data_IF_635900886742
#
_entry.id   IF_635900886742
#
_cell.length_a   1.000
_cell.length_b   1.000
_cell.length_c   1.000
_cell.angle_alpha   90.00
_cell.angle_beta   90.00
_cell.angle_gamma   90.00
#
_symmetry.space_group_name_H-M   'P 1'
#
loop_
_entity.id
_entity.type
_entity.pdbx_description
1 polymer ?
#
# COMPACT_ATOMS: atom_id res chain seq x y z
N UNK A 1 -1.42 34.50 24.78
CA UNK A 1 -0.48 34.25 24.09
C UNK A 1 0.31 32.80 24.46
N UNK A 2 0.39 32.58 25.41
CA UNK A 2 0.96 31.13 26.00
C UNK A 2 -0.52 30.25 26.30
N UNK A 3 -1.06 30.84 26.94
CA UNK A 3 -2.78 29.62 26.20
C UNK A 3 -3.19 29.15 24.98
N UNK A 4 -2.99 30.26 24.06
CA UNK A 4 -3.36 29.70 22.82
C UNK A 4 -2.88 28.98 21.80
N UNK A 5 -0.85 28.95 22.15
CA UNK A 5 0.10 28.16 21.76
C UNK A 5 -0.41 26.70 22.20
N UNK A 6 -0.25 26.68 23.83
CA UNK A 6 -0.66 25.19 24.25
C UNK A 6 -1.85 24.77 23.38
N UNK A 7 -2.92 25.30 23.40
CA UNK A 7 -4.25 24.66 22.79
C UNK A 7 -4.07 24.78 21.20
N UNK A 8 -3.48 25.23 20.49
CA UNK A 8 -2.89 24.59 18.83
C UNK A 8 -1.63 23.82 18.97
N UNK A 9 -1.04 23.83 19.94
CA UNK A 9 -0.13 22.70 20.37
C UNK A 9 -0.87 21.44 20.63
N UNK A 10 -1.80 20.68 21.51
CA UNK A 10 -2.58 20.23 22.03
C UNK A 10 -3.42 19.30 20.34
N UNK A 11 -3.89 20.64 19.84
CA UNK A 11 -4.61 20.23 18.34
C UNK A 11 -4.16 19.58 17.56
N UNK A 12 -2.26 20.24 17.38
CA UNK A 12 -1.40 19.65 16.22
C UNK A 12 -0.92 18.39 16.96
N UNK A 13 -0.97 18.64 18.26
CA UNK A 13 -0.42 16.73 19.11
C UNK A 13 -1.35 15.77 19.09
N UNK A 14 -2.95 16.04 18.77
CA UNK A 14 -4.08 14.97 18.24
C UNK A 14 -4.12 15.13 17.11
N UNK A 15 -3.63 15.77 15.95
CA UNK A 15 -3.53 15.61 14.66
C UNK A 15 -2.58 14.44 14.22
N UNK A 16 -1.15 14.54 14.90
CA UNK A 16 -0.22 13.74 15.34
C UNK A 16 -0.73 12.71 16.27
N UNK A 17 -1.53 11.64 15.59
CA UNK A 17 -2.03 10.77 16.54
C UNK A 17 -1.26 9.79 17.30
N UNK A 18 -1.42 9.01 18.33
CA UNK A 18 -0.42 8.51 19.08
C UNK A 18 0.08 6.94 18.13
N UNK A 19 1.23 6.94 18.28
CA UNK A 19 2.01 5.87 17.16
C UNK A 19 2.54 4.80 18.42
N UNK A 20 2.47 3.90 17.76
CA UNK A 20 3.05 2.67 18.21
C UNK A 20 4.50 2.13 18.02
N UNK A 21 5.34 2.63 18.71
CA UNK A 21 6.67 2.77 18.26
C UNK A 21 7.58 1.61 18.71
N UNK A 22 8.31 1.03 17.81
CA UNK A 22 9.47 -0.04 17.98
C UNK A 22 10.75 0.63 17.82
N UNK A 23 11.49 0.19 18.52
CA UNK A 23 13.17 0.49 18.16
C UNK A 23 13.83 -0.76 18.04
N UNK A 24 14.19 -0.27 16.50
CA UNK A 24 14.98 -1.42 15.81
C UNK A 24 16.34 -0.82 15.90
N UNK A 25 17.70 -1.14 15.59
CA UNK A 25 18.92 -0.92 15.69
C UNK A 25 19.03 1.16 16.09
N UNK A 26 18.55 1.43 17.08
CA UNK A 26 18.41 3.06 17.44
C UNK A 26 17.53 3.83 16.71
N UNK A 27 16.56 3.29 16.11
CA UNK A 27 15.81 3.93 15.39
C UNK A 27 14.36 3.59 15.56
N UNK A 28 13.47 5.07 15.66
CA UNK A 28 12.03 4.66 15.98
C UNK A 28 10.96 4.32 14.36
N UNK A 29 10.10 3.16 14.77
CA UNK A 29 9.53 2.52 13.64
C UNK A 29 8.01 2.84 14.27
N UNK A 30 7.01 2.89 13.17
CA UNK A 30 5.85 2.86 14.06
C UNK A 30 5.61 1.17 13.32
N UNK A 31 5.30 0.94 14.41
CA UNK A 31 5.24 -0.68 14.56
C UNK A 31 3.45 -0.96 13.86
N UNK A 32 2.59 -0.27 14.42
CA UNK A 32 1.79 -0.59 13.87
C UNK A 32 1.24 -0.30 12.48
N UNK A 33 2.06 0.72 11.90
CA UNK A 33 2.10 0.21 10.14
C UNK A 33 2.87 -0.99 9.84
N UNK A 34 4.07 -1.27 10.35
CA UNK A 34 4.61 -2.90 10.08
C UNK A 34 3.19 -3.89 10.56
N UNK A 35 2.82 -3.86 11.30
CA UNK A 35 1.65 -5.01 12.05
C UNK A 35 0.87 -4.95 10.68
N UNK A 36 0.16 -3.79 10.18
CA UNK A 36 -1.30 -3.71 9.51
C UNK A 36 -0.91 -4.05 7.84
N UNK A 37 1.02 -3.62 7.74
CA UNK A 37 1.24 -3.60 6.30
C UNK A 37 1.81 -5.35 6.18
N UNK A 38 1.70 -6.15 7.46
CA UNK A 38 2.17 -7.48 7.29
C UNK A 38 0.95 -8.48 6.75
N UNK A 39 -0.47 -7.66 7.38
CA UNK A 39 -1.66 -8.26 7.53
C UNK A 39 -1.72 -8.26 6.04
N UNK A 40 -2.00 -7.21 5.69
CA UNK A 40 -2.48 -7.06 4.00
C UNK A 40 -1.46 -7.69 3.37
N UNK A 41 -0.17 -7.78 3.48
CA UNK A 41 0.84 -8.47 2.43
C UNK A 41 0.31 -10.19 2.90
N UNK A 42 0.05 -10.41 4.01
CA UNK A 42 -0.33 -12.01 3.85
C UNK A 42 -1.76 -12.46 3.46
N UNK A 43 -2.65 -11.21 3.21
CA UNK A 43 -4.20 -11.94 2.80
C UNK A 43 -4.21 -11.62 1.75
N UNK A 44 -3.10 -10.77 0.37
CA UNK A 44 -3.02 -10.87 -0.44
C UNK A 44 -2.05 -11.81 -1.40
N UNK A 45 -0.89 -12.15 -0.56
CA UNK A 45 -0.14 -13.30 -1.04
C UNK A 45 -0.86 -15.03 -0.60
N UNK A 46 -1.75 -14.79 0.43
CA UNK A 46 -2.49 -15.91 0.42
C UNK A 46 -3.65 -16.18 -0.25
N UNK A 47 -4.17 -14.88 -0.75
CA UNK A 47 -4.83 -15.13 -1.94
C UNK A 47 -4.46 -15.26 -3.36
N UNK A 48 -3.42 -14.96 -3.83
CA UNK A 48 -2.78 -15.12 -4.91
C UNK A 48 -1.95 -16.25 -5.13
N UNK A 49 -1.87 -16.99 -3.58
CA UNK A 49 -1.09 -18.47 -4.12
C UNK A 49 -1.83 -19.36 -3.63
N UNK A 50 -3.58 -19.33 -3.06
CA UNK A 50 -4.32 -19.76 -2.81
C UNK A 50 -5.44 -20.40 -4.63
N UNK A 51 -5.31 -18.81 -5.28
CA UNK A 51 -5.96 -19.04 -6.18
C UNK A 51 -5.22 -19.49 -7.67
N UNK A 52 -3.41 -19.79 -7.46
CA UNK A 52 -2.55 -19.92 -8.90
C UNK A 52 -2.25 -20.76 -8.38
N UNK A 53 -2.27 -21.83 -7.31
CA UNK A 53 -1.95 -22.97 -6.72
C UNK A 53 -1.97 -24.29 -8.42
N UNK A 54 -3.29 -24.48 -8.69
CA UNK A 54 -4.18 -25.23 -9.77
C UNK A 54 -5.05 -24.62 -10.75
N UNK A 55 -4.40 -24.10 -11.46
CA UNK A 55 -4.43 -23.39 -12.42
C UNK A 55 -5.90 -24.40 -13.25
N UNK A 56 -6.84 -24.31 -13.99
CA UNK A 56 -7.59 -24.57 -14.64
C UNK A 56 -7.55 -24.00 -16.09
N UNK A 57 -7.93 -24.63 -17.11
CA UNK A 57 -8.20 -24.05 -18.45
C UNK A 57 -9.24 -23.42 -18.76
N UNK A 58 -10.12 -24.12 -17.84
CA UNK A 58 -11.65 -23.26 -17.81
C UNK A 58 -11.24 -22.96 -16.55
N UNK A 59 -11.20 -21.31 -16.20
CA UNK A 59 -11.23 -20.60 -14.91
C UNK A 59 -12.19 -21.47 -14.06
N UNK A 60 -12.77 -21.53 -12.70
CA UNK A 60 -13.54 -21.87 -11.72
C UNK A 60 -13.15 -21.03 -10.22
N UNK A 61 -14.44 -20.97 -9.67
CA UNK A 61 -14.03 -20.17 -8.27
C UNK A 61 -13.52 -19.12 -8.40
N UNK A 62 -12.32 -19.09 -7.31
CA UNK A 62 -11.55 -18.35 -6.80
C UNK A 62 -10.72 -17.62 -8.09
N UNK A 63 -9.81 -18.83 -9.27
CA UNK A 63 -9.51 -18.41 -10.41
C UNK A 63 -10.46 -16.99 -10.80
N UNK A 64 -11.31 -17.11 -11.26
CA UNK A 64 -12.50 -16.42 -11.86
C UNK A 64 -12.12 -14.58 -11.56
N UNK A 65 -12.00 -14.99 -10.23
CA UNK A 65 -11.68 -13.62 -9.44
C UNK A 65 -10.46 -12.92 -9.63
N UNK A 66 -9.26 -14.27 -9.85
CA UNK A 66 -8.09 -13.50 -9.99
C UNK A 66 -7.71 -13.04 -10.88
N UNK A 67 -8.31 -13.63 -12.13
CA UNK A 67 -8.17 -13.49 -13.54
C UNK A 67 -8.99 -11.95 -13.87
N UNK A 68 -10.32 -11.65 -13.23
CA UNK A 68 -10.71 -11.00 -13.47
C UNK A 68 -9.91 -9.30 -13.19
N UNK A 69 -9.38 -9.81 -11.92
CA UNK A 69 -8.86 -8.67 -11.07
C UNK A 69 -7.07 -8.05 -12.38
N UNK A 70 -6.62 -9.08 -12.87
CA UNK A 70 -5.32 -9.34 -13.58
C UNK A 70 -5.88 -9.09 -15.01
N UNK A 71 -6.62 -9.34 -15.42
CA UNK A 71 -7.16 -8.15 -16.75
C UNK A 71 -8.03 -7.19 -16.40
N UNK A 72 -8.28 -6.91 -15.39
CA UNK A 72 -8.46 -5.27 -15.02
C UNK A 72 -7.20 -4.14 -14.86
N UNK A 73 -5.95 -4.75 -13.77
CA UNK A 73 -5.10 -4.09 -14.11
C UNK A 73 -4.54 -4.02 -15.29
N UNK A 74 -4.52 -5.21 -15.99
CA UNK A 74 -3.72 -5.31 -17.82
C UNK A 74 -4.20 -4.26 -18.41
N UNK A 75 -5.15 -3.82 -18.55
CA UNK A 75 -6.19 -2.96 -19.30
C UNK A 75 -6.10 -1.59 -18.60
N UNK A 76 -5.78 -1.14 -17.78
CA UNK A 76 -5.56 -0.12 -17.35
C UNK A 76 -3.95 0.37 -17.43
N UNK A 77 -2.99 -1.04 -17.41
CA UNK A 77 -1.84 -0.45 -17.85
C UNK A 77 -1.45 -0.32 -19.35
N UNK A 78 -2.59 -1.41 -20.38
CA UNK A 78 -2.26 -0.90 -21.39
C UNK A 78 -2.53 0.19 -22.30
N UNK A 79 -4.19 0.58 -21.60
CA UNK A 79 -4.16 1.86 -21.71
C UNK A 79 -3.13 2.90 -21.58
N UNK A 80 -2.71 3.10 -20.21
CA UNK A 80 -2.37 4.20 -19.71
C UNK A 80 -0.31 4.18 -19.71
N UNK A 81 -0.20 2.93 -20.14
CA UNK A 81 1.35 2.79 -20.49
C UNK A 81 1.92 2.77 -21.88
N UNK A 82 0.54 2.35 -22.86
CA UNK A 82 1.16 1.67 -24.19
C UNK A 82 1.87 0.65 -24.30
N UNK A 83 2.82 0.94 -25.67
CA UNK A 83 3.46 -0.83 -25.65
C UNK A 83 4.01 -1.16 -24.76
N UNK A 84 4.70 -0.95 -24.09
CA UNK A 84 5.30 -1.36 -22.92
C UNK A 84 4.94 -2.01 -21.80
N UNK A 85 3.75 -2.21 -21.78
CA UNK A 85 2.89 -2.25 -20.47
C UNK A 85 2.89 -3.65 -19.68
N UNK A 86 3.21 -4.43 -20.64
CA UNK A 86 2.94 -6.22 -19.90
C UNK A 86 4.52 -6.03 -19.04
N UNK A 87 5.30 -5.30 -19.31
CA UNK A 87 6.42 -5.14 -18.33
C UNK A 87 6.04 -4.14 -16.95
N UNK A 88 5.17 -3.18 -16.53
CA UNK A 88 4.61 -2.35 -16.38
C UNK A 88 3.69 -3.34 -15.31
N UNK A 89 3.08 -3.68 -15.69
CA UNK A 89 1.59 -4.90 -15.51
C UNK A 89 2.00 -5.30 -13.64
N UNK A 90 2.91 -6.03 -13.52
CA UNK A 90 3.63 -6.17 -12.06
C UNK A 90 3.64 -5.14 -11.22
N UNK A 91 4.30 -3.97 -11.49
CA UNK A 91 4.48 -3.19 -10.63
C UNK A 91 2.52 -2.14 -10.74
N UNK A 92 2.22 -1.87 -11.57
CA UNK A 92 0.67 -1.48 -11.54
C UNK A 92 -0.32 -2.19 -10.73
N UNK A 93 0.03 -3.44 -10.46
CA UNK A 93 -0.93 -4.28 -9.98
C UNK A 93 -0.35 -4.81 -8.62
N UNK A 94 0.51 -4.53 -8.53
CA UNK A 94 1.22 -4.57 -7.19
C UNK A 94 0.91 -3.26 -6.28
N UNK A 95 0.75 -1.73 -6.98
CA UNK A 95 0.05 -0.97 -5.52
C UNK A 95 -1.18 -0.85 -5.75
N UNK A 96 -1.76 -1.14 -7.21
CA UNK A 96 -3.09 -0.85 -6.72
C UNK A 96 -3.82 -2.37 -5.97
N UNK A 97 -3.05 -3.55 -5.90
CA UNK A 97 -3.84 -4.68 -4.62
C UNK A 97 -3.13 -4.30 -3.48
N UNK A 98 -2.17 -3.41 -3.46
CA UNK A 98 -1.63 -3.14 -1.81
C UNK A 98 -2.42 -2.13 -1.15
N UNK A 99 -3.09 -1.24 -2.36
CA UNK A 99 -3.84 0.29 -1.61
C UNK A 99 -4.95 -0.49 -1.45
N UNK A 100 -5.95 -0.68 -2.61
CA UNK A 100 -7.13 -1.38 -2.56
C UNK A 100 -7.26 -1.91 -0.64
N UNK A 101 -6.60 -3.40 -0.94
CA UNK A 101 -6.97 -4.55 0.38
C UNK A 101 -6.36 -3.73 1.42
N UNK A 102 -5.50 -2.82 1.45
CA UNK A 102 -5.32 -1.47 2.87
C UNK A 102 -6.07 -1.16 2.94
N UNK A 103 -6.93 -0.12 2.15
CA UNK A 103 -8.07 0.86 2.72
C UNK A 103 -9.70 -0.11 2.81
N UNK A 104 -9.57 -1.40 2.06
CA UNK A 104 -10.48 -2.30 2.32
C UNK A 104 -10.51 -2.81 3.98
N UNK A 105 -9.34 -3.30 4.18
CA UNK A 105 -9.02 -3.65 5.61
C UNK A 105 -9.14 -2.46 6.77
N UNK A 106 -8.62 -1.53 6.64
CA UNK A 106 -9.07 -0.71 7.22
C UNK A 106 -10.79 -0.20 7.63
N UNK A 107 -11.23 0.10 6.52
CA UNK A 107 -13.21 0.13 6.50
C UNK A 107 -13.70 -1.11 6.80
N UNK A 108 -13.11 -1.97 6.28
CA UNK A 108 -14.24 -3.71 7.01
C UNK A 108 -13.93 -3.98 8.49
N UNK A 109 -12.23 -4.58 8.55
CA UNK A 109 -12.39 -4.87 9.43
C UNK A 109 -12.27 -4.20 10.97
N UNK A 110 -13.20 -4.95 12.03
CA UNK A 110 -13.24 -4.11 13.18
C UNK A 110 -11.90 -3.94 14.28
N UNK A 111 -11.23 -3.27 13.87
CA UNK A 111 -9.53 -2.89 14.15
C UNK A 111 -9.90 -2.43 15.93
N UNK A 112 -10.99 -1.71 15.88
CA UNK A 112 -11.14 -0.82 17.43
C UNK A 112 -11.32 -2.39 18.39
N UNK A 113 -11.85 -3.26 18.15
CA UNK A 113 -11.73 -4.35 18.98
C UNK A 113 -10.84 -5.03 19.70
N UNK A 114 -9.58 -4.54 19.14
CA UNK A 114 -8.04 -4.80 19.67
C UNK A 114 -7.10 -3.60 20.28
N UNK A 115 -7.27 -3.69 21.19
CA UNK A 115 -6.43 -1.89 21.91
C UNK A 115 -5.09 -2.91 21.62
N UNK A 116 -4.13 -1.48 21.32
CA UNK A 116 -2.71 -1.47 21.73
C UNK A 116 -2.63 -0.96 22.89
N UNK A 117 -1.28 -0.98 23.53
CA UNK A 117 -0.92 -0.13 24.74
C UNK A 117 -0.46 1.44 24.17
N UNK A 118 -0.62 1.75 22.91
CA UNK A 118 -0.47 3.10 22.46
C UNK A 118 -0.78 3.05 20.77
N UNK A 119 -1.50 3.86 20.38
CA UNK A 119 -1.73 4.08 19.14
C UNK A 119 -3.10 2.88 18.58
N UNK A 120 -3.44 3.13 17.10
CA UNK A 120 -4.78 2.51 17.07
C UNK A 120 -4.02 1.53 15.68
N UNK A 121 -4.28 0.22 15.54
CA UNK A 121 -4.86 -0.52 14.50
C UNK A 121 -5.54 0.03 13.09
N UNK A 122 -5.36 -0.74 11.72
CA UNK A 122 -6.15 0.35 11.06
C UNK A 122 -5.15 -0.18 9.85
N UNK A 123 -6.30 0.91 8.53
CA UNK A 123 -5.25 1.00 7.08
C UNK A 123 -3.73 1.38 7.57
N UNK A 124 -2.93 0.41 6.74
CA UNK A 124 -1.29 0.92 6.47
C UNK A 124 -1.49 2.21 5.99
N UNK A 125 -2.22 2.96 5.09
CA UNK A 125 -2.28 4.33 4.09
C UNK A 125 -2.35 4.98 5.37
N UNK A 126 -2.87 4.64 6.26
CA UNK A 126 -3.46 5.90 7.30
C UNK A 126 -1.99 6.38 7.74
N UNK A 127 -1.00 5.72 7.96
CA UNK A 127 0.56 6.65 8.15
C UNK A 127 0.85 7.14 7.18
N UNK A 128 1.46 8.37 7.26
CA UNK A 128 1.81 8.96 6.16
C UNK A 128 3.66 8.20 5.99
N UNK A 129 4.08 7.72 6.54
CA UNK A 129 5.00 6.94 6.10
C UNK A 129 5.07 5.76 4.88
N UNK A 130 3.58 4.96 4.89
CA UNK A 130 3.20 4.55 3.87
C UNK A 130 3.24 5.12 2.55
N UNK A 131 2.37 6.24 3.24
CA UNK A 131 1.79 7.12 1.79
C UNK A 131 3.15 8.06 0.84
N UNK A 132 3.97 8.28 1.78
CA UNK A 132 5.34 9.02 1.11
C UNK A 132 5.96 7.61 0.46
N UNK A 133 6.33 6.76 1.45
CA UNK A 133 7.33 5.47 0.75
C UNK A 133 6.68 5.11 -0.39
N UNK A 134 5.08 5.35 -0.79
CA UNK A 134 4.04 4.81 -2.23
C UNK A 134 4.29 5.97 -2.89
N UNK A 135 4.27 7.11 -3.12
CA UNK A 135 4.75 8.17 -3.30
C UNK A 135 6.04 8.42 -4.16
N UNK A 136 6.89 8.09 -3.38
CA UNK A 136 8.34 7.97 -3.96
C UNK A 136 8.58 6.86 -4.61
N UNK A 137 8.46 6.12 -4.01
CA UNK A 137 8.44 4.62 -4.99
C UNK A 137 7.75 4.94 -6.45
N UNK A 138 6.81 5.62 -6.56
CA UNK A 138 6.30 5.41 -7.90
C UNK A 138 6.48 6.52 -8.45
N UNK A 139 7.21 7.77 -8.15
CA UNK A 139 7.89 8.84 -8.66
C UNK A 139 9.53 8.43 -9.29
N UNK A 140 10.26 7.65 -8.67
CA UNK A 140 11.41 7.10 -8.73
C UNK A 140 11.46 6.37 -9.89
N UNK A 141 10.07 5.23 -9.99
CA UNK A 141 9.74 4.35 -11.14
C UNK A 141 9.62 4.99 -12.27
N UNK A 142 8.78 6.22 -12.09
CA UNK A 142 8.33 7.00 -13.26
C UNK A 142 9.99 7.59 -14.28
N UNK A 143 10.71 8.22 -13.11
CA UNK A 143 12.21 8.72 -12.96
C UNK A 143 13.06 7.38 -13.90
N UNK A 144 13.41 6.49 -12.81
CA UNK A 144 13.97 5.26 -13.74
C UNK A 144 13.47 4.70 -15.30
N UNK A 145 12.02 5.08 -15.65
CA UNK A 145 11.54 4.28 -16.95
C UNK A 145 12.32 5.56 -17.62
N UNK A 146 11.58 6.82 -17.64
CA UNK A 146 12.16 7.66 -18.83
C UNK A 146 13.90 7.71 -19.04
N UNK A 147 14.40 7.74 -18.29
CA UNK A 147 15.91 6.97 -18.21
C UNK A 147 16.14 5.75 -19.16
N UNK A 148 15.55 5.30 -18.81
CA UNK A 148 15.72 3.89 -19.64
C UNK A 148 14.97 4.26 -20.97
N UNK A 149 14.33 5.00 -21.19
CA UNK A 149 13.34 5.35 -22.31
C UNK A 149 13.88 5.99 -23.44
N UNK A 150 14.47 7.23 -22.77
CA UNK A 150 14.54 8.26 -23.46
C UNK A 150 16.55 8.68 -23.14
N UNK A 151 17.16 7.91 -22.77
CA UNK A 151 18.37 8.48 -22.33
C UNK A 151 18.03 9.51 -21.20
N UNK A 152 19.70 10.49 -21.17
CA UNK A 152 20.21 11.15 -19.80
C UNK A 152 20.01 12.67 -20.61
N UNK A 153 19.64 12.71 -21.84
CA UNK A 153 19.52 14.08 -22.07
C UNK A 153 18.09 14.47 -22.78
N UNK A 154 16.88 13.85 -22.64
CA UNK A 154 15.60 14.60 -22.39
C UNK A 154 14.64 13.42 -21.49
N UNK A 155 15.22 13.50 -20.47
CA UNK A 155 14.54 13.29 -19.29
C UNK A 155 13.49 14.32 -18.72
#
# INVERSE_FOLDING_TARGET
>A
RRQVMNFLYDIAAVEIGQHFYWTLGGFQMHGQVLINSWIVLGLIIAFAVTTTRDLKPVPEGGQNLAELVVEYIRDIAKTQVGHDYLEWTPFIGTLFLFIFVSNWSGALIPWKLIELPHGELGAPTNDINTTVALALLTSLTYFYAGLKKKGLEYF
#
